data_IF_512182864499
#
_entry.id   IF_512182864499
#
_cell.length_a   1.000
_cell.length_b   1.000
_cell.length_c   1.000
_cell.angle_alpha   90.00
_cell.angle_beta   90.00
_cell.angle_gamma   90.00
#
_symmetry.space_group_name_H-M   'P 1'
#
loop_
_entity.id
_entity.type
_entity.pdbx_description
1 polymer ?
#
# COMPACT_ATOMS: atom_id res chain seq x y z
N UNK A 1 -17.30 14.52 -17.54
CA UNK A 1 -16.30 14.10 -17.14
C UNK A 1 -15.47 13.86 -15.32
N UNK A 2 -16.07 12.76 -14.92
CA UNK A 2 -16.02 12.82 -13.35
C UNK A 2 -14.73 11.53 -12.85
N UNK A 3 -13.81 11.82 -12.60
CA UNK A 3 -12.74 10.96 -11.83
C UNK A 3 -12.89 9.99 -11.06
N UNK A 4 -13.02 8.54 -11.90
CA UNK A 4 -12.82 7.08 -10.48
C UNK A 4 -11.70 7.61 -9.41
N UNK A 5 -12.28 8.07 -8.30
CA UNK A 5 -11.19 8.29 -7.05
C UNK A 5 -11.04 6.88 -6.55
N UNK A 6 -10.01 5.94 -6.21
CA UNK A 6 -9.48 5.42 -5.17
C UNK A 6 -8.77 5.76 -4.04
N UNK A 7 -9.97 5.62 -2.99
CA UNK A 7 -9.68 6.39 -1.70
C UNK A 7 -8.70 5.15 -0.82
N UNK A 8 -7.55 5.55 -0.92
CA UNK A 8 -6.10 4.94 -0.03
C UNK A 8 -5.87 6.02 1.34
N UNK A 9 -6.35 5.17 2.19
CA UNK A 9 -6.21 5.50 3.65
C UNK A 9 -4.95 4.82 4.40
N UNK A 10 -4.06 5.44 4.55
CA UNK A 10 -2.86 5.01 5.19
C UNK A 10 -2.64 5.26 6.95
N UNK A 11 -2.91 4.14 7.55
CA UNK A 11 -3.13 4.17 8.77
C UNK A 11 -1.60 3.26 9.13
N UNK A 12 -0.56 3.54 9.71
CA UNK A 12 0.63 3.71 10.47
C UNK A 12 0.50 3.47 11.60
N UNK A 13 0.61 1.70 12.44
CA UNK A 13 1.12 1.89 13.40
C UNK A 13 1.46 -0.14 13.38
N UNK A 14 2.96 -0.34 13.90
CA UNK A 14 3.38 -1.42 15.22
C UNK A 14 4.85 -0.96 15.20
N UNK A 15 5.12 -0.57 16.99
CA UNK A 15 6.34 -0.77 17.31
C UNK A 15 7.00 -1.76 17.84
N UNK A 16 8.01 -1.99 16.92
CA UNK A 16 9.32 -3.10 17.62
C UNK A 16 8.36 -4.34 17.99
N UNK A 17 7.98 -5.42 16.53
CA UNK A 17 8.08 -6.84 16.68
C UNK A 17 9.20 -7.26 16.76
N UNK A 18 9.49 -8.17 17.52
CA UNK A 18 10.41 -9.12 17.71
C UNK A 18 10.48 -10.29 16.35
N UNK A 19 11.49 -10.25 15.56
CA UNK A 19 11.18 -10.68 14.22
C UNK A 19 11.25 -12.25 14.41
N UNK A 20 10.45 -12.74 14.20
CA UNK A 20 9.93 -14.33 14.17
C UNK A 20 10.62 -14.85 13.34
N UNK A 21 11.24 -16.24 13.65
CA UNK A 21 12.08 -16.86 13.22
C UNK A 21 11.30 -16.91 11.57
N UNK A 22 11.57 -17.06 10.21
CA UNK A 22 11.25 -17.49 9.15
C UNK A 22 11.03 -19.31 9.39
N UNK A 23 9.57 -20.12 9.72
CA UNK A 23 9.72 -21.10 9.96
C UNK A 23 9.45 -21.34 8.30
N UNK A 24 10.44 -22.57 7.78
CA UNK A 24 10.39 -23.26 6.52
C UNK A 24 9.20 -24.08 6.84
N UNK A 25 8.21 -24.29 5.54
CA UNK A 25 7.19 -25.27 5.46
C UNK A 25 6.12 -24.66 5.61
N UNK A 26 5.57 -23.50 4.56
CA UNK A 26 4.12 -22.89 4.64
C UNK A 26 3.78 -21.46 3.86
N UNK A 27 3.23 -21.75 2.46
CA UNK A 27 3.15 -20.94 1.62
C UNK A 27 2.20 -19.67 2.27
N UNK A 28 3.12 -18.68 3.32
CA UNK A 28 2.64 -17.27 3.43
C UNK A 28 3.00 -15.90 2.27
N UNK A 29 2.58 -15.10 3.12
CA UNK A 29 3.06 -13.88 2.22
C UNK A 29 4.28 -13.29 3.21
N UNK A 30 5.53 -13.24 2.02
CA UNK A 30 6.46 -12.58 2.55
C UNK A 30 7.04 -10.99 2.66
N UNK A 31 6.45 -10.49 1.87
CA UNK A 31 6.54 -9.07 1.01
C UNK A 31 5.53 -8.43 0.84
N UNK A 32 5.87 -7.37 0.67
CA UNK A 32 4.15 -6.44 0.41
C UNK A 32 4.95 -4.78 -0.27
N UNK A 33 4.75 -4.59 -1.04
CA UNK A 33 5.43 -3.50 -1.92
C UNK A 33 4.58 -2.48 -3.40
N UNK A 34 4.41 -1.38 -2.50
CA UNK A 34 3.86 -0.28 -3.69
C UNK A 34 4.43 0.60 -4.17
N UNK A 35 4.13 0.64 -5.59
CA UNK A 35 4.87 1.49 -6.37
C UNK A 35 3.78 2.70 -6.33
N UNK A 36 4.12 3.80 -6.30
CA UNK A 36 3.61 4.78 -6.73
C UNK A 36 4.25 6.02 -7.81
N UNK A 37 3.32 5.96 -8.64
CA UNK A 37 3.90 7.10 -9.73
C UNK A 37 4.28 8.15 -9.03
N UNK A 38 5.73 8.70 -8.87
CA UNK A 38 6.21 9.71 -8.50
C UNK A 38 6.24 10.56 -6.76
N UNK A 39 6.58 8.54 -6.39
CA UNK A 39 6.62 8.91 -5.29
C UNK A 39 7.54 7.47 -5.29
N UNK A 40 8.77 7.35 -4.64
CA UNK A 40 10.02 6.57 -5.00
C UNK A 40 10.04 6.15 -3.18
N UNK A 41 10.15 5.12 -2.73
CA UNK A 41 10.38 4.49 -1.59
C UNK A 41 12.04 4.17 -1.32
N UNK A 42 12.17 3.07 -0.67
CA UNK A 42 13.49 2.44 -0.29
C UNK A 42 13.95 1.22 -0.57
N UNK A 43 12.96 0.32 -0.73
CA UNK A 43 13.24 -1.21 -1.21
C UNK A 43 14.75 -1.06 -2.31
N UNK A 44 15.18 -2.31 -1.96
CA UNK A 44 16.71 -2.56 -2.53
C UNK A 44 16.72 -3.91 -3.07
N UNK A 45 15.32 -4.49 -2.83
CA UNK A 45 15.11 -6.17 -3.95
C UNK A 45 14.93 -6.07 -4.72
N UNK A 46 15.62 -6.50 -5.68
CA UNK A 46 15.53 -7.09 -7.50
C UNK A 46 14.66 -7.18 -7.40
N UNK A 47 13.40 -6.32 -8.45
CA UNK A 47 12.72 -6.50 -8.78
C UNK A 47 11.60 -5.55 -8.56
N UNK A 48 12.20 -4.87 -7.17
CA UNK A 48 10.98 -4.33 -6.58
C UNK A 48 11.68 -3.24 -5.93
N UNK A 49 12.67 -1.99 -6.97
CA UNK A 49 13.37 -1.24 -6.40
C UNK A 49 13.35 0.13 -6.44
N UNK A 50 13.34 0.61 -5.02
CA UNK A 50 12.48 2.27 -5.12
C UNK A 50 10.90 2.09 -4.97
N UNK A 51 10.76 1.08 -4.63
CA UNK A 51 9.15 0.56 -4.36
C UNK A 51 9.19 1.19 -2.92
N UNK A 52 7.72 1.69 -2.32
CA UNK A 52 7.60 1.23 -0.86
C UNK A 52 7.33 0.11 0.03
N UNK A 53 8.06 -0.42 0.80
CA UNK A 53 8.18 -1.96 1.47
C UNK A 53 6.74 -1.16 2.85
N UNK A 54 5.77 -2.43 2.19
CA UNK A 54 4.60 -2.44 3.74
C UNK A 54 5.15 -3.42 4.91
N UNK A 55 3.94 -2.94 5.44
CA UNK A 55 4.45 -3.69 7.04
C UNK A 55 2.79 -4.53 6.57
N UNK A 56 2.01 -3.57 6.83
CA UNK A 56 0.47 -4.51 6.58
C UNK A 56 -0.20 -4.05 5.37
N UNK A 57 -1.45 -4.72 4.59
CA UNK A 57 -2.58 -4.03 4.17
C UNK A 57 -3.72 -4.63 4.58
N UNK A 58 -4.60 -4.19 4.64
CA UNK A 58 -6.10 -4.14 4.58
C UNK A 58 -7.02 -3.58 4.05
N UNK A 59 -7.29 -4.94 3.21
CA UNK A 59 -8.81 -4.19 2.07
C UNK A 59 -9.88 -4.67 2.78
N UNK A 60 -10.93 -3.06 2.61
CA UNK A 60 -12.24 -3.43 3.23
C UNK A 60 -13.32 -2.75 1.88
N UNK A 61 -13.35 -3.87 0.64
CA UNK A 61 -14.65 -3.13 0.20
C UNK A 61 -15.89 -3.54 0.60
N UNK A 62 -16.35 -2.16 0.53
CA UNK A 62 -17.81 -2.51 0.99
C UNK A 62 -18.93 -1.97 -0.37
N UNK A 63 -19.39 -2.83 -0.14
CA UNK A 63 -20.75 -2.93 -0.98
C UNK A 63 -21.08 -1.79 -1.15
N UNK A 64 -21.98 -1.07 -2.01
CA UNK A 64 -23.13 0.34 -2.32
C UNK A 64 -24.34 -0.64 -2.52
N UNK A 65 -25.35 -0.37 -1.73
CA UNK A 65 -26.85 -0.81 -2.42
C UNK A 65 -26.99 -0.41 -3.67
N UNK A 66 -27.58 -1.07 -4.72
CA UNK A 66 -28.29 -0.54 -5.71
C UNK A 66 -29.07 0.74 -5.19
N UNK A 67 -29.10 1.69 -5.55
CA UNK A 67 -30.23 2.69 -5.28
C UNK A 67 -29.35 4.76 -5.86
N UNK A 68 -28.29 4.34 -5.38
CA UNK A 68 -27.55 6.05 -6.03
C UNK A 68 -27.17 5.64 -7.03
N UNK A 69 -26.85 6.72 -7.91
CA UNK A 69 -26.04 6.71 -9.11
C UNK A 69 -25.10 6.98 -9.83
N UNK A 70 -24.44 6.15 -8.18
CA UNK A 70 -22.73 6.76 -8.28
C UNK A 70 -21.71 5.69 -7.78
N UNK A 71 -21.43 4.39 -8.66
CA UNK A 71 -20.22 3.49 -8.31
C UNK A 71 -20.13 2.18 -7.57
N UNK A 72 -20.39 0.68 -7.74
CA UNK A 72 -20.63 -0.12 -7.01
C UNK A 72 -19.85 -0.29 -5.66
N UNK A 73 -18.86 0.19 -5.66
CA UNK A 73 -17.91 0.00 -4.79
C UNK A 73 -17.03 1.29 -4.21
N UNK A 74 -16.73 0.92 -2.58
CA UNK A 74 -16.08 2.12 -1.60
C UNK A 74 -15.15 1.47 -0.55
N UNK A 75 -14.69 0.57 -1.49
CA UNK A 75 -13.22 -0.09 -0.67
C UNK A 75 -12.22 0.33 -0.39
N UNK A 76 -11.99 1.43 0.61
CA UNK A 76 -10.84 1.64 1.22
C UNK A 76 -9.18 0.88 1.23
N UNK A 77 -8.48 1.03 0.75
CA UNK A 77 -7.03 0.41 1.56
C UNK A 77 -6.84 0.82 1.98
N UNK A 78 -5.82 -0.10 3.21
CA UNK A 78 -5.24 0.90 4.50
C UNK A 78 -4.26 0.02 4.13
N UNK A 79 -3.01 0.94 4.42
CA UNK A 79 -1.60 0.35 4.58
C UNK A 79 -1.34 1.09 5.32
N UNK A 80 -0.11 0.44 5.98
CA UNK A 80 0.61 0.35 7.24
C UNK A 80 2.31 0.54 6.35
N UNK A 81 3.12 1.55 6.46
CA UNK A 81 4.40 1.55 6.27
C UNK A 81 5.36 2.05 7.07
N UNK A 82 7.18 1.80 7.59
CA UNK A 82 7.63 2.45 8.39
C UNK A 82 8.23 4.17 7.47
N UNK A 83 8.48 4.84 8.45
CA UNK A 83 8.93 6.23 8.07
C UNK A 83 10.16 5.93 7.31
N UNK A 84 9.92 6.62 5.77
CA UNK A 84 11.10 5.77 4.82
C UNK A 84 10.68 7.35 3.90
N UNK A 85 11.77 7.34 2.93
CA UNK A 85 11.88 8.08 1.42
C UNK A 85 11.17 8.52 1.20
N UNK A 86 9.60 7.85 0.73
CA UNK A 86 8.25 7.98 0.09
C UNK A 86 7.31 9.02 0.82
N UNK A 87 7.77 9.00 2.23
CA UNK A 87 6.76 9.36 3.42
C UNK A 87 6.64 11.72 3.10
N UNK A 88 7.73 12.13 2.80
CA UNK A 88 7.41 13.44 2.63
C UNK A 88 6.68 13.64 0.94
N UNK A 89 6.67 12.88 0.26
CA UNK A 89 5.53 12.66 -1.12
C UNK A 89 4.52 12.08 -0.62
N UNK A 90 4.52 11.33 0.01
CA UNK A 90 3.02 10.74 0.70
C UNK A 90 1.96 12.31 1.36
N UNK A 91 3.02 12.76 2.23
CA UNK A 91 2.24 13.92 2.86
C UNK A 91 1.60 15.30 1.94
N UNK A 92 3.06 15.45 1.06
CA UNK A 92 2.57 16.41 0.31
C UNK A 92 1.35 16.31 -0.55
N UNK A 93 1.49 14.71 -1.08
CA UNK A 93 -0.01 14.80 -1.77
C UNK A 93 -1.30 14.83 -1.21
N UNK A 94 -1.12 14.31 -0.27
CA UNK A 94 -2.42 14.17 0.92
C UNK A 94 -2.54 15.63 1.14
N UNK A 95 -1.88 17.01 1.80
CA UNK A 95 -1.52 17.98 2.34
C UNK A 95 -2.19 19.07 0.76
N UNK A 96 -2.19 18.58 -0.50
CA UNK A 96 -2.56 18.97 -1.66
C UNK A 96 -3.71 18.82 -2.48
N UNK A 97 -3.94 17.52 -1.38
CA UNK A 97 -5.12 17.04 -2.15
C UNK A 97 -4.77 16.29 -3.21
N UNK A 98 -3.15 16.03 -3.79
CA UNK A 98 -3.17 15.90 -5.18
C UNK A 98 -3.19 14.46 -5.62
N UNK A 99 -3.34 13.66 -6.60
CA UNK A 99 -3.39 12.32 -7.10
C UNK A 99 -2.71 11.57 -7.90
N UNK A 100 -2.54 10.61 -7.28
CA UNK A 100 -1.16 9.87 -8.07
C UNK A 100 -2.02 8.85 -9.44
N UNK A 101 -1.79 8.84 -10.40
CA UNK A 101 -1.94 8.32 -11.41
C UNK A 101 -2.36 7.12 -11.31
N UNK A 102 -1.20 6.53 -10.86
CA UNK A 102 -1.12 4.98 -10.86
C UNK A 102 -0.13 4.38 -9.94
N UNK A 103 -1.06 3.26 -9.34
CA UNK A 103 -0.13 2.75 -7.79
C UNK A 103 -0.35 1.40 -7.96
N UNK A 104 0.39 0.20 -7.84
CA UNK A 104 0.97 -1.19 -7.84
C UNK A 104 1.00 -1.40 -6.66
N UNK A 105 -0.25 -2.30 -6.08
CA UNK A 105 0.21 -3.00 -4.51
C UNK A 105 0.69 -4.54 -5.23
N UNK A 106 2.02 -5.02 -4.89
CA UNK A 106 2.08 -6.28 -5.34
C UNK A 106 2.21 -7.06 -3.65
N UNK A 107 1.90 -8.20 -3.57
CA UNK A 107 1.93 -9.11 -2.10
C UNK A 107 3.20 -10.01 -2.88
N UNK A 108 4.23 -10.95 -2.21
CA UNK A 108 4.94 -11.35 -2.90
C UNK A 108 5.27 -12.22 -1.63
N UNK A 109 5.12 -13.62 -2.25
CA UNK A 109 5.84 -14.82 -1.39
C UNK A 109 7.45 -15.23 -1.54
N UNK A 110 8.20 -15.61 -0.75
CA UNK A 110 9.75 -16.01 -1.14
C UNK A 110 9.59 -17.59 -1.57
N UNK A 111 10.18 -17.40 -2.56
CA UNK A 111 10.52 -18.97 -3.38
C UNK A 111 11.93 -19.20 -3.94
N UNK A 112 12.14 -19.80 -3.45
CA UNK A 112 14.04 -20.59 -3.89
C UNK A 112 14.76 -19.22 -3.90
N UNK A 113 14.60 -18.24 -2.47
CA UNK A 113 15.38 -16.36 -2.52
C UNK A 113 14.72 -15.71 -3.54
N UNK A 114 14.22 -16.12 -4.16
CA UNK A 114 13.57 -14.75 -5.18
C UNK A 114 12.30 -14.29 -4.61
N UNK A 115 11.55 -12.86 -4.54
CA UNK A 115 10.27 -12.45 -4.22
C UNK A 115 9.36 -12.51 -5.74
N UNK A 116 8.44 -13.77 -5.74
CA UNK A 116 7.61 -13.91 -6.44
C UNK A 116 6.19 -13.40 -6.31
N UNK A 117 5.73 -12.19 -7.13
CA UNK A 117 4.59 -11.93 -7.10
C UNK A 117 3.18 -12.95 -6.67
N UNK A 118 2.20 -12.84 -5.92
CA UNK A 118 1.24 -13.71 -5.85
C UNK A 118 -0.34 -13.32 -6.59
N UNK A 119 -0.57 -11.84 -5.83
CA UNK A 119 -1.57 -11.09 -5.78
C UNK A 119 -0.91 -9.71 -6.43
N UNK A 120 -1.58 -9.14 -7.10
CA UNK A 120 -1.23 -7.65 -8.36
C UNK A 120 -2.38 -7.03 -7.86
N UNK A 121 -2.67 -5.48 -7.22
CA UNK A 121 -3.64 -4.78 -7.75
C UNK A 121 -3.21 -3.24 -8.46
N UNK A 122 -3.66 -3.43 -9.58
CA UNK A 122 -3.19 -2.08 -10.27
C UNK A 122 -4.82 -0.92 -9.71
N UNK A 123 -3.92 0.43 -9.26
CA UNK A 123 -4.59 1.55 -8.71
C UNK A 123 -4.69 2.06 -9.87
N UNK A 124 -6.05 3.42 -10.04
CA UNK A 124 -5.86 4.16 -11.06
C UNK A 124 -6.56 5.33 -10.16
N UNK A 125 -5.76 6.43 -10.63
CA UNK A 125 -6.00 7.51 -9.83
C UNK A 125 -6.62 7.79 -8.31
N UNK A 126 -4.95 7.30 -7.80
CA UNK A 126 -5.23 7.09 -6.32
C UNK A 126 -4.74 8.87 -5.38
N UNK A 127 -6.06 8.63 -4.72
CA UNK A 127 -5.93 9.52 -3.91
C UNK A 127 -5.49 9.48 -2.00
N UNK A 128 -4.74 9.94 -1.69
CA UNK A 128 -4.40 9.51 -0.34
C UNK A 128 -5.79 10.50 0.49
N UNK A 129 -5.95 9.94 0.86
CA UNK A 129 -7.32 10.11 1.63
C UNK A 129 -7.07 10.36 3.64
N UNK A 130 -6.16 9.83 4.23
CA UNK A 130 -5.78 10.05 5.62
C UNK A 130 -3.97 9.64 5.59
N UNK A 131 -3.68 10.27 6.33
CA UNK A 131 -2.02 9.97 6.65
C UNK A 131 -2.14 10.11 8.20
N UNK A 132 -1.57 9.27 8.96
CA UNK A 132 -1.61 8.86 10.71
C UNK A 132 -0.49 8.54 10.81
N UNK A 133 0.82 9.44 11.51
CA UNK A 133 2.15 9.17 11.90
C UNK A 133 2.17 8.67 13.41
N UNK A 134 2.69 7.89 14.12
CA UNK A 134 3.00 7.37 15.21
C UNK A 134 4.66 7.49 15.40
N UNK A 135 5.35 7.74 16.60
CA UNK A 135 6.15 7.71 16.83
C UNK A 135 6.40 7.21 18.48
N UNK A 136 7.41 6.14 18.87
CA UNK A 136 7.99 6.52 20.11
C UNK A 136 9.15 6.27 20.08
N UNK A 137 9.98 7.05 21.14
CA UNK A 137 11.58 7.50 21.11
C UNK A 137 12.12 6.78 22.00
#
# INVERSE_FOLDING_TARGET
>A
MAGKWNVLSLLAFRPCQPALPHDNHGGGMDAIYLKLDGIEGESRIKGFENQIKLIAYNHNPTKRESGEARGTYIGGLTLTKPVDLATPGLYEHYCNGKTVKEGVLTLCRRDKGAMLPFIIYTLTNVRISRMSNHGDA
#
